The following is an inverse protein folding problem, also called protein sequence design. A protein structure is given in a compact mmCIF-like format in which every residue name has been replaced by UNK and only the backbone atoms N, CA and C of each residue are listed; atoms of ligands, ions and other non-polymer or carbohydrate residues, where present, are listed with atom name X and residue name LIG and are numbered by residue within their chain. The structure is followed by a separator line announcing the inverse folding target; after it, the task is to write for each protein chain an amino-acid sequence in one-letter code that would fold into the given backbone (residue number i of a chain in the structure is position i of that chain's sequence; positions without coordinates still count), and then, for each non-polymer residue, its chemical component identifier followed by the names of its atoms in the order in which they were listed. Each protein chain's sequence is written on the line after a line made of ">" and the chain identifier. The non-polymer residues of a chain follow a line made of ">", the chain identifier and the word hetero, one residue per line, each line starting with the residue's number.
data_IF_042207761443
#
_entry.id   IF_042207761443
#
_cell.length_a   1.000
_cell.length_b   1.000
_cell.length_c   1.000
_cell.angle_alpha   90.00
_cell.angle_beta   90.00
_cell.angle_gamma   90.00
#
_symmetry.space_group_name_H-M   'P 1'
#
loop_
_entity.id
_entity.type
_entity.pdbx_description
1 polymer ?
#
# COMPACT_ATOMS: atom_id res chain seq x y z
N UNK A 1 -2.47 -5.41 2.40
CA UNK A 1 -2.04 -5.28 1.45
C UNK A 1 -2.28 -6.23 0.60
N UNK A 2 -2.53 -5.73 -0.73
CA UNK A 2 -3.09 -6.94 -1.51
C UNK A 2 -2.34 -6.20 -3.02
N UNK A 3 -2.61 -7.68 -4.19
CA UNK A 3 -1.96 -7.63 -5.00
C UNK A 3 -0.49 -7.09 -5.67
N UNK A 4 0.22 -7.04 -4.26
CA UNK A 4 1.41 -6.42 -4.74
C UNK A 4 2.53 -7.16 -5.19
N UNK A 5 2.16 -8.28 -6.27
CA UNK A 5 3.00 -8.97 -7.09
C UNK A 5 2.98 -8.21 -8.74
N UNK A 6 1.87 -7.81 -9.09
CA UNK A 6 2.10 -7.42 -10.39
C UNK A 6 1.61 -5.82 -11.17
N UNK A 7 2.89 -5.36 -11.25
CA UNK A 7 2.76 -4.04 -11.87
C UNK A 7 3.67 -3.80 -12.65
N UNK A 8 3.64 -3.52 -13.99
CA UNK A 8 4.37 -2.92 -14.72
C UNK A 8 4.71 -1.44 -15.10
N UNK A 9 4.21 -0.87 -14.09
CA UNK A 9 4.34 0.23 -14.05
C UNK A 9 5.60 0.58 -13.09
N UNK A 10 5.92 -0.31 -12.14
CA UNK A 10 6.67 -0.14 -10.98
C UNK A 10 6.55 0.42 -9.60
N UNK A 11 5.25 0.50 -9.74
CA UNK A 11 4.51 1.48 -8.61
C UNK A 11 3.68 0.65 -7.58
N UNK A 12 3.87 0.97 -6.04
CA UNK A 12 3.33 0.60 -5.05
C UNK A 12 2.82 1.48 -4.42
N UNK A 13 1.65 1.54 -4.27
CA UNK A 13 1.01 2.55 -3.74
C UNK A 13 0.45 2.13 -2.22
N UNK A 14 0.97 3.22 -1.05
CA UNK A 14 0.38 3.34 0.29
C UNK A 14 -0.98 4.10 0.25
N UNK A 15 -2.08 3.24 0.75
CA UNK A 15 -3.34 4.27 0.73
C UNK A 15 -3.56 4.44 2.11
N UNK A 16 -4.55 5.36 3.04
CA UNK A 16 -5.29 5.51 3.70
C UNK A 16 -4.40 6.77 4.84
N UNK A 17 -3.93 7.34 3.83
CA UNK A 17 -3.18 8.73 4.27
C UNK A 17 -3.68 10.01 4.08
N UNK A 18 -4.82 10.30 3.38
CA UNK A 18 -5.75 11.37 2.99
C UNK A 18 -6.24 11.39 4.47
N UNK A 19 -6.81 9.98 4.79
CA UNK A 19 -8.03 9.72 6.03
C UNK A 19 -6.91 9.75 7.60
N UNK A 20 -5.52 9.52 7.25
CA UNK A 20 -4.89 9.95 8.84
C UNK A 20 -3.13 10.48 8.43
N UNK A 21 -3.13 11.65 8.06
CA UNK A 21 -2.27 12.36 7.70
C UNK A 21 -1.05 12.17 8.37
N UNK A 22 -0.93 11.51 9.94
CA UNK A 22 -0.14 11.91 10.48
C UNK A 22 0.96 10.04 10.19
N UNK A 23 0.61 9.37 9.93
CA UNK A 23 0.51 8.28 9.10
C UNK A 23 2.27 8.30 8.35
N UNK A 24 1.75 9.57 7.32
CA UNK A 24 2.59 9.67 6.29
C UNK A 24 4.11 10.33 6.60
N UNK A 25 4.63 10.29 7.57
CA UNK A 25 5.89 10.60 7.71
C UNK A 25 6.83 9.68 8.22
N UNK A 26 6.57 8.34 8.61
CA UNK A 26 7.74 7.45 8.42
C UNK A 26 7.40 7.18 6.84
N UNK A 27 6.55 7.21 6.09
CA UNK A 27 6.98 6.64 4.95
C UNK A 27 7.92 7.66 4.08
N UNK A 28 7.83 8.92 4.26
CA UNK A 28 8.22 10.08 3.54
C UNK A 28 9.59 9.90 3.52
N UNK A 29 10.73 8.67 4.46
CA UNK A 29 12.18 9.02 4.12
C UNK A 29 12.56 7.53 3.52
N UNK A 30 11.24 6.69 3.33
CA UNK A 30 11.37 5.30 2.14
C UNK A 30 12.14 5.78 0.35
N UNK A 31 13.38 5.45 0.61
CA UNK A 31 13.74 5.23 -0.79
C UNK A 31 13.51 3.70 -1.47
N UNK A 32 13.15 3.74 -2.57
CA UNK A 32 13.54 2.33 -3.24
C UNK A 32 14.49 2.53 -4.54
N UNK A 33 15.38 2.01 -4.78
CA UNK A 33 15.81 1.68 -5.78
C UNK A 33 15.46 1.42 -7.13
N UNK A 34 14.44 0.69 -6.93
CA UNK A 34 13.90 0.08 -8.03
C UNK A 34 12.25 -0.04 -8.06
N UNK A 35 11.54 0.00 -7.52
CA UNK A 35 10.41 0.47 -7.67
C UNK A 35 9.52 1.87 -6.74
N UNK A 36 8.83 2.36 -7.10
CA UNK A 36 8.21 3.94 -6.16
C UNK A 36 7.04 3.74 -5.96
N UNK A 37 7.26 4.29 -4.47
CA UNK A 37 6.46 4.03 -2.99
C UNK A 37 5.66 5.62 -4.09
N UNK A 38 4.37 5.10 -3.78
CA UNK A 38 3.20 6.56 -4.41
C UNK A 38 1.86 6.90 -3.40
N UNK A 39 1.42 7.90 -2.97
CA UNK A 39 0.29 7.66 -1.97
C UNK A 39 -0.88 8.06 -2.73
N UNK A 40 -1.88 7.50 -2.41
CA UNK A 40 -3.26 7.81 -2.89
C UNK A 40 -4.36 6.59 -2.96
N UNK A 41 -5.03 6.81 -3.63
CA UNK A 41 -6.68 6.22 -3.64
C UNK A 41 -7.33 5.58 -2.35
N UNK A 42 -7.53 7.41 -1.59
CA UNK A 42 -8.14 7.30 -0.36
C UNK A 42 -8.45 8.69 0.08
N UNK A 43 -8.58 9.18 -1.24
CA UNK A 43 -9.36 10.84 -1.39
C UNK A 43 -10.84 10.51 -2.25
N UNK A 44 -11.46 11.05 -1.07
CA UNK A 44 -13.31 10.63 -1.75
C UNK A 44 -13.46 11.91 -3.04
N UNK A 45 -13.95 10.98 -3.62
CA UNK A 45 -14.34 12.28 -5.01
C UNK A 45 -13.54 12.59 -5.45
N UNK A 46 -11.86 12.10 -5.97
CA UNK A 46 -10.97 12.28 -6.38
C UNK A 46 -11.00 12.18 -8.08
N UNK A 47 -11.48 12.69 -9.06
CA UNK A 47 -11.65 12.82 -10.39
C UNK A 47 -10.65 11.72 -11.19
N UNK A 48 -11.09 10.69 -12.01
CA UNK A 48 -10.01 9.31 -12.62
C UNK A 48 -9.27 9.01 -11.79
N UNK A 49 -9.23 8.87 -10.46
CA UNK A 49 -8.76 7.74 -9.16
C UNK A 49 -9.79 7.44 -8.41
N UNK A 50 -9.39 5.68 -7.99
CA UNK A 50 -10.23 5.10 -7.90
C UNK A 50 -10.04 5.49 -6.14
N UNK A 51 -10.84 5.53 -5.40
CA UNK A 51 -11.11 5.32 -3.90
C UNK A 51 -10.79 3.98 -3.34
N UNK A 52 -9.88 3.67 -2.91
CA UNK A 52 -9.67 1.98 -2.58
C UNK A 52 -9.85 1.90 -0.80
N UNK A 53 -10.64 2.68 0.01
CA UNK A 53 -11.19 3.19 1.02
C UNK A 53 -12.22 2.12 1.27
N UNK A 54 -13.09 1.47 0.71
CA UNK A 54 -13.53 0.50 0.99
C UNK A 54 -13.67 -1.08 0.03
N UNK A 55 -12.06 -1.06 -0.64
CA UNK A 55 -12.20 -2.30 -1.61
C UNK A 55 -11.81 -3.28 -1.13
N UNK A 56 -11.37 -3.31 0.08
CA UNK A 56 -10.78 -4.84 0.36
C UNK A 56 -10.85 -4.94 1.98
N UNK A 57 -10.60 -5.99 2.52
CA UNK A 57 -10.51 -6.11 4.12
C UNK A 57 -10.48 -5.24 5.09
N UNK A 58 -9.45 -3.81 4.92
CA UNK A 58 -9.57 -3.02 5.36
C UNK A 58 -10.68 -2.10 5.61
N UNK A 59 -11.65 -2.25 4.55
CA UNK A 59 -12.69 -1.89 4.64
C UNK A 59 -13.37 -1.21 6.80
N UNK A 60 -13.25 -2.72 7.19
CA UNK A 60 -13.93 -2.35 8.69
C UNK A 60 -12.94 -1.28 9.51
N UNK A 61 -11.67 -1.54 9.18
CA UNK A 61 -10.93 -0.45 10.06
C UNK A 61 -11.33 0.82 9.59
N UNK A 62 -11.71 1.43 8.63
CA UNK A 62 -12.19 2.66 7.87
C UNK A 62 -12.96 3.00 9.08
N UNK A 63 -14.60 2.09 9.16
CA UNK A 63 -15.59 2.04 9.77
C UNK A 63 -15.57 1.93 11.19
N UNK A 64 -14.35 1.54 11.49
CA UNK A 64 -14.22 1.38 13.27
C UNK A 64 -12.81 2.87 13.62
N UNK A 65 -12.95 3.19 12.60
CA UNK A 65 -11.75 4.88 12.88
C UNK A 65 -10.80 4.22 13.57
N UNK A 66 -10.08 2.76 12.98
CA UNK A 66 -8.82 1.96 13.52
C UNK A 66 -8.11 2.65 11.97
N UNK A 67 -6.90 3.33 12.80
CA UNK A 67 -5.50 3.75 11.46
C UNK A 67 -5.19 2.12 10.54
N UNK A 68 -4.62 2.59 9.51
CA UNK A 68 -4.35 1.46 8.77
C UNK A 68 -3.52 2.27 7.92
N UNK A 69 -2.56 1.22 7.14
CA UNK A 69 -2.18 1.30 5.69
C UNK A 69 -2.48 0.72 5.02
N UNK A 70 -2.28 0.57 4.04
CA UNK A 70 -2.68 -0.08 3.07
C UNK A 70 -2.38 0.00 1.38
N UNK A 71 -1.45 -1.63 1.25
CA UNK A 71 -0.14 -1.22 -0.01
C UNK A 71 -0.84 -2.42 -0.84
N UNK A 72 -0.92 -1.50 -2.21
CA UNK A 72 -1.82 -2.36 -3.15
C UNK A 72 -0.91 -1.89 -4.53
N UNK A 73 -1.41 -2.14 -6.05
CA UNK A 73 -0.81 -1.72 -6.94
C UNK A 73 -2.40 -1.59 -7.52
N UNK A 74 -2.30 -0.84 -8.75
CA UNK A 74 -3.55 -0.55 -9.75
C UNK A 74 -4.02 -1.59 -10.53
N UNK A 75 -5.15 -2.39 -10.80
CA UNK A 75 -5.65 -3.41 -12.01
C UNK A 75 -4.44 -3.15 -13.21
N UNK A 76 -4.00 -4.56 -13.01
CA UNK A 76 -3.43 -5.19 -14.26
C UNK A 76 -4.00 -5.97 -15.63
N UNK A 77 -3.42 -6.12 -16.51
CA UNK A 77 -3.61 -7.20 -17.83
C UNK A 77 -4.33 -8.20 -17.04
N UNK A 78 -4.01 -8.97 -15.89
CA UNK A 78 -4.27 -10.73 -15.95
C UNK A 78 -5.55 -10.28 -14.53
N UNK A 79 -5.87 -9.17 -14.13
CA UNK A 79 -7.00 -8.79 -12.81
C UNK A 79 -7.93 -9.48 -13.18
N UNK A 80 -8.70 -11.00 -12.73
CA UNK A 80 -9.69 -11.20 -12.42
C UNK A 80 -9.90 -11.81 -13.98
N UNK A 81 -8.33 -12.90 -14.55
CA UNK A 81 -8.61 -13.99 -14.94
C UNK A 81 -8.24 -14.91 -15.07
N UNK A 82 -8.10 -15.89 -15.56
CA UNK A 82 -7.72 -17.04 -15.72
C UNK A 82 -6.09 -17.32 -15.88
N UNK A 83 -5.49 -16.01 -16.01
CA UNK A 83 -4.54 -15.94 -16.87
C UNK A 83 -3.32 -14.71 -15.20
N UNK A 84 -4.18 -14.75 -14.23
CA UNK A 84 -3.51 -14.57 -13.44
C UNK A 84 -3.13 -15.43 -12.29
N UNK A 85 -1.81 -15.91 -13.06
CA UNK A 85 -0.80 -17.02 -12.40
C UNK A 85 0.27 -16.80 -12.06
N UNK A 86 1.38 -17.62 -11.38
CA UNK A 86 2.77 -17.40 -11.19
C UNK A 86 3.40 -17.45 -12.05
N UNK A 87 2.96 -17.52 -13.04
CA UNK A 87 4.17 -17.64 -14.38
C UNK A 87 3.83 -15.84 -14.30
N UNK A 88 2.86 -14.90 -14.62
CA UNK A 88 2.58 -13.86 -15.08
C UNK A 88 2.93 -12.69 -13.71
N UNK A 89 3.27 -12.91 -12.82
CA UNK A 89 3.55 -11.63 -12.00
C UNK A 89 5.13 -11.39 -12.47
N UNK A 90 5.45 -10.22 -12.03
CA UNK A 90 6.77 -9.42 -11.91
C UNK A 90 7.66 -10.07 -10.89
N UNK A 91 8.52 -10.73 -10.57
CA UNK A 91 8.96 -11.57 -9.74
C UNK A 91 9.93 -10.48 -8.92
N UNK A 92 10.83 -9.60 -9.86
CA UNK A 92 11.50 -8.92 -9.16
C UNK A 92 10.96 -7.78 -8.77
N UNK A 93 9.79 -7.45 -9.33
CA UNK A 93 8.89 -5.93 -8.59
C UNK A 93 8.14 -6.80 -7.12
N UNK A 94 7.89 -7.92 -7.04
CA UNK A 94 7.31 -8.42 -6.13
C UNK A 94 8.16 -8.64 -5.01
N UNK A 95 9.46 -9.05 -5.17
CA UNK A 95 10.83 -9.06 -3.97
C UNK A 95 10.83 -7.81 -3.22
N UNK A 96 10.80 -6.86 -4.69
CA UNK A 96 11.30 -5.29 -4.05
C UNK A 96 9.97 -4.58 -3.27
N UNK A 97 8.86 -5.18 -3.92
CA UNK A 97 7.69 -4.42 -2.82
C UNK A 97 7.24 -4.95 -1.68
N UNK A 98 7.86 -6.50 -1.48
CA UNK A 98 8.08 -7.29 -0.01
C UNK A 98 8.93 -6.26 0.86
N UNK A 99 10.32 -5.90 0.09
CA UNK A 99 11.34 -5.51 1.04
C UNK A 99 11.28 -4.18 1.62
N UNK A 100 10.74 -2.80 0.35
CA UNK A 100 9.85 -1.74 0.97
C UNK A 100 8.95 -1.70 1.90
N UNK A 101 7.97 -2.61 1.76
CA UNK A 101 7.06 -2.87 2.72
C UNK A 101 7.53 -3.14 4.52
N UNK A 102 9.00 -3.71 4.09
CA UNK A 102 9.41 -4.53 5.41
C UNK A 102 10.58 -3.08 5.83
N UNK A 103 10.39 -2.26 5.16
CA UNK A 103 11.27 -0.75 5.40
C UNK A 103 10.16 0.50 6.38
N UNK A 104 9.04 -0.22 5.52
CA UNK A 104 7.83 1.02 6.10
C UNK A 104 7.35 0.11 7.80
N UNK A 105 7.30 -1.06 7.54
CA UNK A 105 7.05 -1.45 8.84
C UNK A 105 7.96 -0.68 10.14
N UNK A 106 9.39 -1.17 9.65
CA UNK A 106 10.59 -0.95 10.73
C UNK A 106 10.41 0.68 10.81
N UNK A 107 10.16 1.66 9.83
CA UNK A 107 10.10 3.03 9.88
C UNK A 107 8.88 3.54 11.00
N UNK A 108 7.45 2.62 10.85
CA UNK A 108 6.46 2.84 11.58
C UNK A 108 7.14 2.51 12.89
N UNK A 109 7.24 0.85 13.81
CA UNK A 109 8.17 0.72 14.70
C UNK A 109 8.74 1.43 15.72
N UNK A 110 9.78 2.34 14.44
CA UNK A 110 10.72 3.26 14.96
C UNK A 110 10.17 4.42 15.76
N UNK A 111 9.06 4.76 14.63
CA UNK A 111 8.64 6.37 14.94
C UNK A 111 7.39 5.99 15.66
N UNK A 112 5.95 5.70 15.96
CA UNK A 112 4.90 5.30 16.52
C UNK A 112 5.61 4.58 17.76
N UNK A 113 5.10 5.89 18.83
CA UNK A 113 5.13 5.18 20.48
C UNK A 113 4.73 4.22 20.45
N UNK A 114 5.66 2.89 21.31
CA UNK A 114 5.40 2.04 22.34
C UNK A 114 4.47 2.56 23.13
N UNK A 115 3.32 2.29 23.18
CA UNK A 115 2.59 2.65 24.42
C UNK A 115 2.72 1.66 24.74
N UNK A 116 3.67 2.09 26.05
CA UNK A 116 3.86 1.64 27.76
C UNK A 116 2.85 1.25 27.99
N UNK A 117 1.88 0.00 28.03
CA UNK A 117 0.61 -0.23 29.00
C UNK A 117 1.56 -0.44 30.43
N UNK A 118 1.43 0.77 31.02
CA UNK A 118 1.31 0.44 32.61
C UNK A 118 0.37 -0.81 32.97
#
# INVERSE_FOLDING_TARGET
>A
MDMIAHNDSLQLYASDLYHYPSLKQPLAGLKSTKINLLFGHDEPNKKGVEDWTFSSDHRIFHEKKIPYIYFGVEDHKDYHKSTDTFQNINKSFYIDAVRLIIEAIKAYDSYLPIDSKD
#
